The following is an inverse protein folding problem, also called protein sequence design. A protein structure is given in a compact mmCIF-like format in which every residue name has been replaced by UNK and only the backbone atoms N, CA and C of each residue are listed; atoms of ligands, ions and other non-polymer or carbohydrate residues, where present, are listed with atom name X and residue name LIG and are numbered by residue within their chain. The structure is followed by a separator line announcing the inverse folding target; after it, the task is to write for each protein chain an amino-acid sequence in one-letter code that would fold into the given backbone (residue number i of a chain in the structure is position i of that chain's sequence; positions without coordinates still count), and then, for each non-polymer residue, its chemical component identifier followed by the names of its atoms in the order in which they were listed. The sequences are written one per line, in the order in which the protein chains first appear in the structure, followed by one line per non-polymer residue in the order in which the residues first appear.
data_IF_534600324128
#
_entry.id   IF_534600324128
#
_cell.length_a   1.000
_cell.length_b   1.000
_cell.length_c   1.000
_cell.angle_alpha   90.00
_cell.angle_beta   90.00
_cell.angle_gamma   90.00
#
_symmetry.space_group_name_H-M   'P 1'
#
loop_
_entity.id
_entity.type
_entity.pdbx_description
1 polymer ?
#
# COMPACT_ATOMS: atom_id res chain seq x y z
N UNK A 1 29.53 -21.18 20.40
CA UNK A 1 29.16 -19.90 20.45
C UNK A 1 27.89 -19.14 20.71
N UNK A 2 27.03 -19.06 21.44
CA UNK A 2 25.47 -18.97 22.12
C UNK A 2 25.78 -17.37 21.71
N UNK A 3 25.21 -17.31 20.47
CA UNK A 3 24.68 -15.88 19.68
C UNK A 3 23.88 -14.89 20.89
N UNK A 4 24.30 -14.56 21.59
CA UNK A 4 23.60 -13.62 22.59
C UNK A 4 22.41 -12.98 21.71
N UNK A 5 21.20 -13.46 21.68
CA UNK A 5 20.37 -12.31 21.45
C UNK A 5 19.77 -11.07 22.51
N UNK A 6 19.84 -9.96 21.70
CA UNK A 6 19.99 -8.96 22.28
C UNK A 6 17.85 -8.61 22.63
N UNK A 7 17.65 -8.45 23.79
CA UNK A 7 16.21 -8.35 24.04
C UNK A 7 15.70 -7.78 23.12
N UNK A 8 14.22 -8.55 22.19
CA UNK A 8 13.75 -7.87 21.32
C UNK A 8 12.77 -6.84 21.96
N UNK A 9 13.08 -5.61 20.90
CA UNK A 9 12.23 -4.40 21.77
C UNK A 9 10.85 -4.78 21.92
N UNK A 10 10.02 -4.32 22.39
CA UNK A 10 8.44 -4.64 22.35
C UNK A 10 7.90 -4.03 21.39
N UNK A 11 6.81 -4.12 21.30
CA UNK A 11 6.10 -4.41 20.12
C UNK A 11 5.16 -2.94 19.83
N UNK A 12 5.08 -2.79 20.87
CA UNK A 12 4.75 -1.26 21.28
C UNK A 12 5.85 -0.02 21.38
N UNK A 13 6.93 -0.43 21.56
CA UNK A 13 8.42 0.63 21.54
C UNK A 13 8.17 0.80 19.99
N UNK A 14 8.26 -0.70 19.32
CA UNK A 14 8.63 -0.73 18.01
C UNK A 14 7.60 0.38 16.54
N UNK A 15 6.04 0.05 17.17
CA UNK A 15 5.14 0.90 16.33
C UNK A 15 5.29 2.41 16.94
N UNK A 16 5.62 2.91 18.25
CA UNK A 16 5.73 4.79 18.41
C UNK A 16 7.38 4.64 17.71
N UNK A 17 8.24 4.38 17.30
CA UNK A 17 9.13 4.63 16.50
C UNK A 17 9.00 4.82 15.07
N UNK A 18 8.23 3.82 14.63
CA UNK A 18 7.56 3.99 13.03
C UNK A 18 6.37 5.24 13.21
N UNK A 19 5.62 5.45 14.21
CA UNK A 19 5.08 5.98 14.28
C UNK A 19 5.44 7.83 14.40
N UNK A 20 6.07 7.64 15.35
CA UNK A 20 7.21 8.90 15.06
C UNK A 20 8.09 9.79 13.93
N UNK A 21 8.50 8.21 13.34
CA UNK A 21 9.02 8.77 12.22
C UNK A 21 8.55 8.75 10.82
N UNK A 22 7.45 8.87 11.23
CA UNK A 22 6.29 9.07 10.13
C UNK A 22 5.61 10.69 9.69
N UNK A 23 5.81 11.05 11.14
CA UNK A 23 5.57 12.87 11.25
C UNK A 23 6.07 13.49 10.70
N UNK A 24 5.49 14.86 9.69
CA UNK A 24 5.74 15.73 8.87
C UNK A 24 7.32 16.19 9.44
N UNK A 25 7.17 16.23 11.08
CA UNK A 25 7.98 16.92 11.94
C UNK A 25 9.25 16.34 12.11
N UNK A 26 9.59 14.95 11.55
CA UNK A 26 10.47 14.27 12.72
C UNK A 26 11.00 13.38 11.25
N UNK A 27 12.23 13.43 10.68
CA UNK A 27 13.27 12.57 10.14
C UNK A 27 13.52 11.15 10.83
N UNK A 28 13.54 10.31 10.12
CA UNK A 28 13.47 9.05 10.74
C UNK A 28 15.22 9.04 11.22
N UNK A 29 16.00 9.70 10.85
CA UNK A 29 17.67 9.59 11.38
C UNK A 29 17.22 10.54 13.04
N UNK A 30 16.38 11.67 12.99
CA UNK A 30 16.49 12.23 14.31
C UNK A 30 15.65 11.38 15.32
N UNK A 31 14.28 10.86 14.70
CA UNK A 31 13.87 10.11 15.71
C UNK A 31 15.07 8.19 16.21
N UNK A 32 15.93 8.34 15.24
CA UNK A 32 16.65 7.15 15.32
C UNK A 32 17.73 7.38 16.52
N UNK A 33 18.18 8.49 16.13
CA UNK A 33 19.08 9.43 17.53
C UNK A 33 18.76 9.11 18.47
N UNK A 34 17.43 10.24 19.38
CA UNK A 34 16.42 10.41 20.25
C UNK A 34 16.22 8.96 20.96
N UNK A 35 16.05 8.05 19.92
CA UNK A 35 15.54 6.40 20.41
C UNK A 35 17.32 5.29 20.65
N UNK A 36 17.85 6.07 20.73
CA UNK A 36 19.39 5.26 20.26
C UNK A 36 19.49 4.11 19.34
N UNK A 37 19.01 4.30 18.51
CA UNK A 37 18.36 2.68 17.73
C UNK A 37 19.38 3.29 16.39
N UNK A 38 19.47 2.16 15.13
CA UNK A 38 19.33 2.55 14.01
C UNK A 38 18.58 3.04 13.16
N UNK A 39 18.80 3.81 12.21
CA UNK A 39 17.61 4.25 11.17
C UNK A 39 16.87 2.94 10.27
N UNK A 40 18.18 2.26 9.86
CA UNK A 40 17.33 0.57 9.32
C UNK A 40 16.31 0.26 10.19
N UNK A 41 16.95 0.05 11.53
CA UNK A 41 15.76 -0.84 12.34
C UNK A 41 14.45 0.17 12.01
N UNK A 42 14.35 1.08 12.05
CA UNK A 42 13.19 1.96 12.09
C UNK A 42 12.42 1.48 10.59
N UNK A 43 13.15 1.48 9.64
CA UNK A 43 13.01 1.41 8.17
C UNK A 43 12.05 0.04 7.74
N UNK A 44 12.99 -1.23 8.69
CA UNK A 44 12.21 -2.56 8.82
C UNK A 44 11.27 -2.67 9.54
N UNK A 45 11.39 -2.62 10.58
CA UNK A 45 10.00 -2.56 11.37
C UNK A 45 8.57 -1.62 10.22
N UNK A 46 9.10 -0.57 10.16
CA UNK A 46 7.71 0.21 9.20
C UNK A 46 7.40 -0.89 7.70
N UNK A 47 8.44 -1.10 7.24
CA UNK A 47 8.15 -2.40 6.17
C UNK A 47 7.48 -3.59 6.51
N UNK A 48 7.92 -3.99 7.93
CA UNK A 48 7.15 -5.42 8.76
C UNK A 48 5.50 -4.85 9.13
N UNK A 49 5.35 -3.97 9.71
CA UNK A 49 4.11 -3.45 9.83
C UNK A 49 3.09 -3.02 9.14
N UNK A 50 3.92 -2.46 7.60
CA UNK A 50 2.77 -2.42 5.87
C UNK A 50 2.73 -3.83 5.39
N UNK A 51 3.68 -4.78 5.70
CA UNK A 51 3.41 -5.87 4.84
C UNK A 51 2.53 -6.46 6.30
N UNK A 52 2.14 -6.38 7.25
CA UNK A 52 1.47 -7.27 8.41
C UNK A 52 0.24 -6.21 8.06
N UNK A 53 0.01 -5.11 7.69
CA UNK A 53 -1.50 -4.49 7.65
C UNK A 53 -2.09 -5.32 5.89
N UNK A 54 -0.98 -5.23 5.07
CA UNK A 54 -1.59 -5.75 3.71
C UNK A 54 -2.21 -6.86 3.83
N UNK A 55 -0.98 -7.88 4.61
CA UNK A 55 -1.95 -9.02 5.26
C UNK A 55 -3.15 -8.86 5.92
N UNK A 56 -2.83 -8.27 7.01
CA UNK A 56 -4.21 -8.44 7.52
C UNK A 56 -5.49 -7.93 6.65
N UNK A 57 -5.54 -7.16 5.87
CA UNK A 57 -6.40 -6.54 5.06
C UNK A 57 -6.88 -7.91 3.87
N UNK A 58 -5.55 -8.61 3.61
CA UNK A 58 -5.47 -9.40 2.27
C UNK A 58 -5.62 -10.84 3.16
N UNK A 59 -5.95 -10.81 4.89
CA UNK A 59 -6.43 -12.28 4.96
C UNK A 59 -7.20 -12.39 6.30
N UNK A 60 -8.37 -12.43 5.91
CA UNK A 60 -9.38 -12.41 6.79
C UNK A 60 -9.54 -14.49 6.66
N UNK A 61 -9.65 -14.83 7.89
CA UNK A 61 -9.81 -16.14 8.20
C UNK A 61 -9.16 -17.38 7.84
N UNK A 62 -8.40 -16.82 7.31
CA UNK A 62 -6.65 -18.02 6.66
C UNK A 62 -6.85 -17.82 5.66
N UNK A 63 -7.56 -17.22 4.75
CA UNK A 63 -7.55 -16.97 2.92
C UNK A 63 -6.68 -15.91 2.60
N UNK A 64 -5.94 -15.96 2.13
CA UNK A 64 -4.69 -15.42 1.08
C UNK A 64 -5.63 -14.58 0.20
N UNK A 65 -6.73 -13.68 -0.01
CA UNK A 65 -6.97 -12.93 -0.93
C UNK A 65 -6.07 -12.34 -2.02
N UNK A 66 -4.83 -12.00 -1.96
CA UNK A 66 -4.05 -11.09 -2.60
C UNK A 66 -3.79 -11.90 -3.95
N UNK A 67 -3.61 -13.12 -3.99
CA UNK A 67 -3.86 -13.83 -5.50
C UNK A 67 -5.04 -13.85 -6.07
N UNK A 68 -6.54 -13.89 -5.49
CA UNK A 68 -8.03 -13.99 -6.53
C UNK A 68 -8.18 -12.41 -6.82
N UNK A 69 -7.73 -11.72 -5.17
CA UNK A 69 -7.87 -9.93 -5.52
C UNK A 69 -7.49 -9.35 -6.76
N UNK A 70 -5.69 -9.91 -7.02
CA UNK A 70 -5.28 -9.15 -8.10
C UNK A 70 -6.00 -9.65 -8.86
N UNK A 71 -6.47 -10.64 -9.71
CA UNK A 71 -6.71 -11.12 -11.14
C UNK A 71 -8.58 -10.45 -11.30
N UNK A 72 -9.14 -10.31 -9.69
CA UNK A 72 -10.63 -9.97 -9.92
C UNK A 72 -10.31 -8.47 -10.57
N UNK A 73 -9.29 -7.42 -9.91
CA UNK A 73 -8.86 -6.35 -10.13
C UNK A 73 -8.45 -6.09 -11.76
N UNK A 74 -7.74 -6.40 -12.06
CA UNK A 74 -7.56 -6.85 -13.62
C UNK A 74 -8.05 -7.33 -14.56
N UNK A 75 -9.15 -8.19 -13.90
CA UNK A 75 -10.46 -8.03 -14.79
C UNK A 75 -11.11 -6.52 -14.90
N UNK A 76 -11.60 -6.41 -14.38
CA UNK A 76 -12.34 -4.93 -13.65
C UNK A 76 -11.51 -3.95 -14.56
N UNK A 77 -10.16 -3.92 -14.41
CA UNK A 77 -9.94 -2.93 -15.06
C UNK A 77 -9.83 -2.79 -16.59
N UNK A 78 -9.81 -3.99 -17.13
CA UNK A 78 -9.98 -4.06 -18.40
C UNK A 78 -10.93 -3.78 -19.08
N UNK A 79 -11.76 -4.47 -18.22
CA UNK A 79 -13.48 -3.98 -18.52
C UNK A 79 -13.71 -3.02 -18.69
N UNK A 80 -13.24 -2.33 -17.72
CA UNK A 80 -13.43 -0.73 -17.29
C UNK A 80 -12.89 0.06 -18.60
N UNK A 81 -11.68 -0.21 -18.65
CA UNK A 81 -11.10 0.20 -19.97
C UNK A 81 -11.69 -0.17 -21.27
N UNK A 82 -12.32 -0.98 -21.63
CA UNK A 82 -13.46 -1.54 -22.97
C UNK A 82 -14.87 -0.56 -23.05
N UNK A 83 -14.94 -0.51 -21.45
CA UNK A 83 -16.30 0.65 -21.46
C UNK A 83 -16.10 2.06 -21.71
N UNK A 84 -15.15 2.19 -21.67
CA UNK A 84 -14.56 3.68 -21.62
C UNK A 84 -14.43 4.04 -22.91
N UNK A 85 -13.45 3.04 -24.12
CA UNK A 85 -13.62 3.09 -24.99
C UNK A 85 -14.77 3.15 -26.02
N UNK A 86 -15.65 2.19 -25.24
CA UNK A 86 -17.19 1.85 -26.28
C UNK A 86 -17.60 3.38 -25.75
N UNK A 87 -18.07 3.89 -24.78
CA UNK A 87 -18.60 5.15 -24.21
C UNK A 87 -18.03 6.66 -25.42
N UNK A 88 -16.38 6.79 -25.40
CA UNK A 88 -15.85 7.67 -25.84
C UNK A 88 -16.21 7.46 -27.49
N UNK A 89 -16.39 6.40 -28.41
CA UNK A 89 -16.76 6.07 -29.43
C UNK A 89 -18.53 6.59 -29.71
N UNK A 90 -18.94 5.84 -28.61
CA UNK A 90 -20.32 6.51 -29.18
C UNK A 90 -20.98 8.25 -28.66
N UNK A 91 -19.98 8.70 -27.92
CA UNK A 91 -19.93 10.27 -27.73
C UNK A 91 -19.43 10.83 -29.39
N UNK A 92 -18.21 10.53 -30.33
CA UNK A 92 -17.91 10.98 -31.06
C UNK A 92 -19.06 10.63 -32.39
N UNK A 93 -19.38 9.36 -32.35
CA UNK A 93 -21.05 8.98 -33.03
C UNK A 93 -22.16 9.76 -33.06
N UNK A 94 -22.55 10.07 -31.82
CA UNK A 94 -23.52 11.01 -31.20
C UNK A 94 -23.06 12.54 -31.91
N UNK A 95 -21.83 12.82 -31.21
CA UNK A 95 -21.81 14.59 -32.02
C UNK A 95 -21.55 14.98 -33.58
N UNK A 96 -21.16 13.89 -33.95
CA UNK A 96 -21.08 13.51 -35.41
C UNK A 96 -22.13 13.92 -36.30
N UNK A 97 -23.20 12.80 -35.83
CA UNK A 97 -24.76 13.02 -36.48
C UNK A 97 -25.03 14.58 -35.80
N UNK A 98 -24.99 14.72 -34.59
CA UNK A 98 -25.76 16.64 -34.41
C UNK A 98 -25.36 17.77 -34.80
N UNK A 99 -24.28 17.17 -36.00
CA UNK A 99 -23.16 18.22 -36.91
C UNK A 99 -23.64 17.94 -37.85
N UNK A 100 -24.34 16.99 -38.65
CA UNK A 100 -24.49 16.39 -39.67
C UNK A 100 -26.31 16.82 -39.85
N UNK A 101 -27.05 17.01 -39.26
CA UNK A 101 -28.38 17.20 -39.00
C UNK A 101 -28.61 18.29 -39.32
N UNK A 102 -28.37 18.74 -40.89
CA UNK A 102 -28.72 20.19 -41.74
C UNK A 102 -29.29 19.10 -43.24
#
# INVERSE_FOLDING_TARGET
MTKHRHPAYTEEFRKEAVRLAGLPEHKASDVAQQLGISVQQIYNWKRQFTRLSDKQFNTSAGVDYSQKESEVIRRLKRENHRLEQENEFLKKVSAYFANHQE
#
